data_IF_721702878959
#
_entry.id   IF_721702878959
#
_cell.length_a   1.000
_cell.length_b   1.000
_cell.length_c   1.000
_cell.angle_alpha   90.00
_cell.angle_beta   90.00
_cell.angle_gamma   90.00
#
_symmetry.space_group_name_H-M   'P 1'
#
loop_
_entity.id
_entity.type
_entity.pdbx_description
1 polymer ?
#
# COMPACT_ATOMS: atom_id res chain seq x y z
N UNK A 1 9.13 -6.15 -14.12
CA UNK A 1 10.14 -5.73 -12.78
C UNK A 1 8.90 -4.60 -11.52
N UNK A 2 9.10 -5.26 -10.70
CA UNK A 2 8.46 -4.41 -9.27
C UNK A 2 9.51 -3.50 -8.69
N UNK A 3 8.94 -2.19 -8.95
CA UNK A 3 9.83 -1.10 -8.63
C UNK A 3 9.97 -1.37 -6.64
N UNK A 4 10.69 -1.42 -6.11
CA UNK A 4 10.95 -1.66 -4.50
C UNK A 4 10.96 -0.97 -3.88
N UNK A 5 9.96 -0.29 -2.94
CA UNK A 5 9.77 0.74 -2.51
C UNK A 5 11.46 0.85 -1.26
N UNK A 6 12.01 2.12 -1.67
CA UNK A 6 13.12 2.35 -0.63
C UNK A 6 13.04 3.18 0.35
N UNK A 7 14.33 3.14 1.39
CA UNK A 7 14.33 3.80 2.53
C UNK A 7 13.98 5.12 2.58
N UNK A 8 14.35 6.01 1.33
CA UNK A 8 14.45 7.55 0.84
C UNK A 8 12.55 7.85 0.94
N UNK A 9 11.74 6.86 0.64
CA UNK A 9 10.85 7.06 0.61
C UNK A 9 9.50 7.08 1.41
N UNK A 10 10.25 6.66 2.65
CA UNK A 10 9.56 6.66 3.53
C UNK A 10 10.14 7.07 5.01
N UNK A 11 11.21 7.58 5.23
CA UNK A 11 12.33 7.72 6.33
C UNK A 11 11.57 9.22 6.59
N UNK A 12 11.78 9.59 7.81
CA UNK A 12 11.76 10.81 8.48
C UNK A 12 13.04 11.73 7.73
N UNK A 13 12.89 12.74 7.14
CA UNK A 13 14.27 14.03 6.95
C UNK A 13 13.36 14.92 7.20
N UNK A 14 13.99 15.99 7.25
CA UNK A 14 15.80 16.07 7.97
C UNK A 14 15.33 15.48 9.19
N UNK A 15 16.30 14.55 9.97
CA UNK A 15 16.50 14.08 10.71
C UNK A 15 16.76 15.00 12.07
N UNK A 16 16.05 14.40 13.44
CA UNK A 16 16.12 15.45 14.40
C UNK A 16 17.47 15.19 15.23
N UNK A 17 18.27 15.63 15.54
CA UNK A 17 19.80 15.72 16.15
C UNK A 17 19.51 16.05 17.55
N UNK A 18 20.34 15.59 18.04
CA UNK A 18 21.40 16.47 19.54
C UNK A 18 22.81 16.02 19.47
N UNK A 19 23.15 17.29 20.96
CA UNK A 19 24.98 16.90 21.48
C UNK A 19 24.81 16.05 22.38
N UNK A 20 26.08 15.13 22.40
CA UNK A 20 26.46 14.76 23.63
C UNK A 20 26.55 15.34 24.74
N UNK A 21 26.37 16.32 24.79
CA UNK A 21 25.99 16.99 25.94
C UNK A 21 24.69 17.72 26.59
N UNK A 22 23.71 17.31 25.63
CA UNK A 22 22.67 17.79 25.87
C UNK A 22 21.51 17.36 27.23
N UNK A 23 21.12 17.61 27.99
CA UNK A 23 20.27 16.64 29.40
C UNK A 23 19.03 16.02 28.75
N UNK A 24 19.35 15.05 29.64
CA UNK A 24 17.97 13.58 29.08
C UNK A 24 16.72 14.74 29.33
N UNK A 25 16.71 15.95 30.61
CA UNK A 25 15.14 16.34 30.32
C UNK A 25 15.00 17.48 29.02
N UNK A 26 15.94 18.24 28.52
CA UNK A 26 15.91 18.62 27.10
C UNK A 26 15.69 17.92 26.31
N UNK A 27 16.34 16.88 26.11
CA UNK A 27 15.97 16.00 24.98
C UNK A 27 14.75 15.39 24.78
N UNK A 28 14.17 14.58 26.43
CA UNK A 28 12.82 14.20 26.09
C UNK A 28 12.00 15.35 26.14
N UNK A 29 11.46 16.90 26.11
CA UNK A 29 11.53 17.70 26.14
C UNK A 29 11.12 18.16 24.63
N UNK A 30 12.47 17.85 23.70
CA UNK A 30 12.25 18.27 22.37
C UNK A 30 11.49 17.17 21.58
N UNK A 31 11.56 15.33 22.18
CA UNK A 31 11.09 14.44 21.29
C UNK A 31 9.55 14.80 21.73
N UNK A 32 8.93 15.40 23.10
CA UNK A 32 7.50 15.51 23.21
C UNK A 32 6.94 16.51 22.12
N UNK A 33 7.72 17.44 21.83
CA UNK A 33 7.66 18.73 21.23
C UNK A 33 7.02 18.80 19.93
N UNK A 34 8.50 17.43 19.29
CA UNK A 34 8.40 16.82 17.58
C UNK A 34 7.58 15.84 17.31
N UNK A 35 6.62 15.13 18.51
CA UNK A 35 6.20 13.98 18.48
C UNK A 35 6.95 12.71 18.02
N UNK A 36 8.18 12.86 18.30
CA UNK A 36 9.34 11.92 17.92
C UNK A 36 9.90 11.35 18.90
N UNK A 37 10.19 9.62 18.43
CA UNK A 37 10.36 8.42 19.60
C UNK A 37 12.04 8.11 19.92
N UNK A 38 12.68 9.21 18.81
CA UNK A 38 14.01 9.17 18.91
C UNK A 38 14.98 10.44 18.49
N UNK A 39 16.37 10.63 19.30
CA UNK A 39 17.02 11.76 18.65
C UNK A 39 18.68 11.32 18.28
N UNK A 40 19.06 11.10 17.09
CA UNK A 40 20.52 11.03 16.65
C UNK A 40 21.20 11.54 17.58
N UNK A 41 22.28 11.53 17.66
CA UNK A 41 23.33 12.11 18.50
C UNK A 41 24.53 12.22 18.13
N UNK A 42 24.77 13.14 17.22
CA UNK A 42 25.88 13.96 16.77
C UNK A 42 26.95 14.91 17.31
N UNK A 43 28.37 14.49 17.13
CA UNK A 43 29.28 15.66 17.53
C UNK A 43 30.30 15.84 16.51
N UNK A 44 30.75 17.19 15.87
CA UNK A 44 31.83 17.45 15.06
C UNK A 44 31.33 16.57 13.80
N UNK A 45 30.17 16.16 13.44
CA UNK A 45 29.06 16.26 12.24
C UNK A 45 29.32 14.64 11.88
N UNK A 46 29.75 14.26 12.81
CA UNK A 46 29.77 12.68 13.26
C UNK A 46 28.68 11.96 13.89
N UNK A 47 27.61 11.47 13.79
CA UNK A 47 27.12 10.37 14.46
C UNK A 47 27.64 9.52 15.39
N UNK A 48 27.50 9.63 16.59
CA UNK A 48 28.33 8.98 17.71
C UNK A 48 27.16 8.42 18.76
N UNK A 49 25.60 8.12 18.32
CA UNK A 49 24.64 7.81 18.94
C UNK A 49 23.38 7.67 18.47
N UNK A 50 22.23 7.22 18.96
CA UNK A 50 21.05 7.45 19.06
C UNK A 50 20.45 7.15 20.66
N UNK A 51 19.74 7.84 20.89
CA UNK A 51 18.41 8.31 22.28
C UNK A 51 17.24 7.57 21.95
N UNK A 52 16.47 7.18 22.58
CA UNK A 52 15.37 6.51 22.10
C UNK A 52 14.12 6.18 23.56
N UNK A 53 12.63 6.69 22.99
CA UNK A 53 12.26 6.13 24.41
C UNK A 53 12.79 5.30 25.38
N UNK A 54 13.35 4.21 24.88
CA UNK A 54 13.58 2.95 25.39
C UNK A 54 15.02 3.53 26.81
N UNK A 55 15.84 4.06 25.82
CA UNK A 55 16.72 4.90 26.69
C UNK A 55 16.53 5.29 27.96
N UNK A 56 15.01 6.59 27.32
CA UNK A 56 14.21 7.47 28.57
C UNK A 56 13.79 6.90 29.56
N UNK A 57 13.06 5.61 29.52
CA UNK A 57 12.52 4.35 30.39
C UNK A 57 13.41 3.38 31.04
N UNK A 58 14.78 3.49 30.20
CA UNK A 58 15.87 3.15 31.42
C UNK A 58 16.14 3.73 32.40
N UNK A 59 16.45 4.86 31.93
CA UNK A 59 16.90 6.11 32.84
C UNK A 59 16.09 6.43 33.85
N UNK A 60 14.86 6.54 33.62
CA UNK A 60 13.88 7.22 34.79
C UNK A 60 13.91 5.39 36.02
N UNK A 61 14.59 4.52 35.63
CA UNK A 61 14.42 3.18 36.25
C UNK A 61 15.85 3.22 37.56
N UNK A 62 16.92 4.25 36.68
CA UNK A 62 17.80 4.69 37.41
C UNK A 62 17.80 5.65 38.74
N UNK A 63 18.64 5.54 39.96
CA UNK A 63 18.10 6.47 40.91
C UNK A 63 19.60 8.13 40.06
N UNK A 64 18.58 8.77 39.10
CA UNK A 64 19.23 9.72 38.38
C UNK A 64 18.45 11.13 38.20
N UNK A 65 19.33 12.02 38.05
CA UNK A 65 18.14 13.41 37.78
C UNK A 65 18.82 13.61 36.36
N UNK A 66 17.63 14.13 35.79
CA UNK A 66 17.39 13.70 34.02
C UNK A 66 17.72 15.24 34.03
N UNK A 67 17.79 15.92 34.55
CA UNK A 67 18.06 17.76 34.25
C UNK A 67 19.65 17.95 34.16
N UNK A 68 20.63 17.13 34.61
CA UNK A 68 22.15 17.07 35.03
C UNK A 68 23.00 15.58 34.15
N UNK A 69 21.84 14.77 33.86
CA UNK A 69 22.70 13.72 32.94
C UNK A 69 22.42 14.00 31.72
N UNK A 70 23.62 13.93 31.38
CA UNK A 70 23.81 13.97 29.56
C UNK A 70 23.43 12.72 28.74
N UNK A 71 23.14 12.90 27.26
CA UNK A 71 22.95 11.72 26.43
C UNK A 71 24.00 11.00 26.19
N UNK A 72 25.20 11.14 26.32
CA UNK A 72 26.41 10.56 26.26
C UNK A 72 26.92 9.36 26.87
N UNK A 73 26.11 10.06 28.22
CA UNK A 73 25.74 8.77 29.31
C UNK A 73 24.92 7.51 29.22
N UNK A 74 23.99 8.07 28.33
CA UNK A 74 22.87 6.51 28.50
C UNK A 74 22.39 5.89 27.03
N UNK A 75 22.55 7.01 25.82
CA UNK A 75 22.86 6.63 24.76
C UNK A 75 23.02 5.55 24.44
N UNK A 76 22.59 5.22 22.88
CA UNK A 76 22.98 3.47 22.56
C UNK A 76 24.06 4.16 21.76
N UNK A 77 25.28 3.27 21.62
CA UNK A 77 26.30 4.02 20.97
C UNK A 77 26.35 2.83 19.52
N UNK A 78 27.39 2.73 18.78
CA UNK A 78 27.52 1.67 17.53
C UNK A 78 26.17 1.62 16.64
N UNK A 79 25.86 2.65 15.82
CA UNK A 79 24.19 3.39 15.38
C UNK A 79 24.55 2.38 14.01
N UNK A 80 23.48 1.71 14.01
CA UNK A 80 22.65 0.70 13.12
C UNK A 80 22.62 1.61 11.70
N UNK A 81 22.90 1.31 10.61
CA UNK A 81 22.54 2.78 9.28
C UNK A 81 22.39 1.51 8.42
N UNK A 82 21.43 2.31 7.47
CA UNK A 82 21.49 2.24 6.18
C UNK A 82 21.54 3.02 5.02
N UNK A 83 21.74 2.58 3.64
CA UNK A 83 21.47 4.02 2.27
C UNK A 83 20.35 4.13 1.99
N UNK A 84 19.70 5.61 1.81
CA UNK A 84 18.84 6.40 1.36
C UNK A 84 18.30 5.31 0.09
N UNK A 85 19.24 4.52 -0.54
CA UNK A 85 18.79 4.09 -1.95
C UNK A 85 18.24 2.75 -1.73
N UNK A 86 18.86 2.34 -0.44
CA UNK A 86 18.59 0.16 0.04
C UNK A 86 16.95 0.09 0.08
N UNK A 87 16.88 -0.87 0.02
CA UNK A 87 15.17 -1.24 -0.22
C UNK A 87 14.43 -1.14 1.11
N UNK A 88 13.03 -1.26 1.04
CA UNK A 88 12.72 -1.23 2.52
C UNK A 88 13.03 -2.92 3.24
N UNK A 89 13.24 -3.79 2.47
CA UNK A 89 13.04 -5.42 2.66
C UNK A 89 14.88 -5.14 2.94
N UNK A 90 15.99 -5.28 2.96
CA UNK A 90 17.09 -4.49 3.20
C UNK A 90 17.30 -3.53 4.94
N UNK A 91 16.48 -2.75 4.59
CA UNK A 91 16.02 -1.83 5.89
C UNK A 91 15.53 -3.17 7.66
N UNK A 92 14.33 -3.65 6.74
CA UNK A 92 13.50 -4.72 7.56
C UNK A 92 14.78 -5.85 8.23
N UNK A 93 15.50 -6.46 7.16
CA UNK A 93 16.08 -7.21 7.34
C UNK A 93 17.94 -6.60 8.28
N UNK A 94 18.01 -5.41 8.01
CA UNK A 94 19.15 -5.20 8.68
C UNK A 94 18.40 -5.11 10.66
N UNK A 95 17.00 -4.12 10.44
CA UNK A 95 16.68 -3.91 11.71
C UNK A 95 16.24 -5.51 12.11
N UNK A 96 16.33 -6.91 11.46
CA UNK A 96 16.22 -7.41 12.50
C UNK A 96 17.08 -8.55 12.94
N UNK A 97 18.16 -8.35 11.76
CA UNK A 97 19.19 -8.91 12.08
C UNK A 97 20.04 -8.29 13.18
N UNK A 98 20.32 -6.79 13.49
CA UNK A 98 21.13 -6.14 14.71
C UNK A 98 19.83 -5.81 15.89
N UNK A 99 18.42 -6.85 16.02
CA UNK A 99 17.62 -6.56 16.83
C UNK A 99 17.35 -4.84 16.83
N UNK A 100 17.34 -4.23 16.31
CA UNK A 100 16.68 -2.25 16.48
C UNK A 100 15.61 -2.07 15.75
N UNK A 101 14.91 -1.31 16.15
CA UNK A 101 13.70 -0.67 15.70
C UNK A 101 13.73 0.15 14.68
N UNK A 102 14.89 0.66 14.27
CA UNK A 102 15.79 2.11 14.03
C UNK A 102 16.69 2.18 13.25
N UNK A 103 16.74 2.61 12.05
CA UNK A 103 18.27 2.59 11.44
C UNK A 103 18.54 4.47 10.91
N UNK A 104 19.57 4.71 11.03
CA UNK A 104 19.73 6.07 10.91
C UNK A 104 20.42 6.08 9.24
N UNK A 105 19.94 6.72 8.38
CA UNK A 105 20.12 6.89 7.04
C UNK A 105 21.21 7.69 6.34
N UNK A 106 22.03 7.53 5.59
CA UNK A 106 22.59 8.10 5.39
C UNK A 106 22.76 7.99 3.34
N UNK A 107 23.44 9.39 3.21
CA UNK A 107 23.00 8.71 1.26
C UNK A 107 24.81 9.94 0.72
N UNK A 108 25.53 9.33 0.43
CA UNK A 108 27.01 9.90 -0.19
C UNK A 108 27.48 10.01 1.58
N UNK A 109 27.62 8.89 2.51
CA UNK A 109 28.12 9.92 3.66
C UNK A 109 27.24 10.73 4.57
N UNK A 110 26.55 11.58 4.07
CA UNK A 110 25.49 12.82 5.21
C UNK A 110 24.66 12.05 5.34
N UNK A 111 24.80 12.32 6.34
CA UNK A 111 22.85 11.92 7.35
C UNK A 111 22.06 12.52 6.73
N UNK A 112 21.45 11.80 6.20
CA UNK A 112 19.62 12.71 5.31
C UNK A 112 18.45 12.02 6.38
N UNK A 113 18.45 11.05 7.49
CA UNK A 113 17.29 10.79 7.59
C UNK A 113 17.22 9.87 8.62
N UNK A 114 16.62 9.04 9.23
CA UNK A 114 16.07 8.60 10.30
C UNK A 114 14.58 7.29 9.98
N UNK A 115 14.81 5.90 9.78
CA UNK A 115 13.94 5.14 9.21
C UNK A 115 13.81 3.91 10.63
N UNK A 116 12.00 3.64 10.87
CA UNK A 116 12.12 3.65 12.01
C UNK A 116 10.59 2.45 11.76
N UNK A 117 10.13 1.23 12.24
CA UNK A 117 9.35 0.41 12.20
C UNK A 117 7.78 0.74 12.11
N UNK A 118 7.50 2.29 12.96
CA UNK A 118 6.54 3.01 12.81
C UNK A 118 6.01 3.72 11.40
N UNK A 119 7.58 4.34 10.65
CA UNK A 119 7.15 5.00 9.41
C UNK A 119 7.04 3.63 8.37
N UNK A 120 7.64 2.51 8.76
CA UNK A 120 7.60 1.66 7.56
C UNK A 120 6.02 0.90 7.72
N UNK A 121 5.29 1.14 8.85
CA UNK A 121 4.13 0.90 9.03
C UNK A 121 3.36 1.70 8.81
N UNK A 122 3.48 2.90 8.69
CA UNK A 122 2.64 4.39 8.26
C UNK A 122 2.34 3.86 7.14
N UNK A 123 3.83 4.19 6.30
CA UNK A 123 4.14 4.12 4.83
C UNK A 123 3.39 3.02 3.79
N UNK A 124 3.66 1.88 4.31
CA UNK A 124 3.24 0.57 4.13
C UNK A 124 2.08 -0.50 4.79
N UNK A 125 1.08 0.17 5.18
CA UNK A 125 0.32 -0.68 5.90
C UNK A 125 -0.43 -2.46 5.18
N UNK A 126 0.23 -2.71 4.16
CA UNK A 126 0.05 -3.75 3.44
C UNK A 126 1.36 -4.73 4.45
N UNK A 127 2.08 -4.41 5.20
CA UNK A 127 3.15 -5.57 5.65
C UNK A 127 2.15 -6.33 7.16
N UNK A 128 1.16 -5.28 7.38
CA UNK A 128 0.43 -6.23 8.75
C UNK A 128 -0.42 -7.18 8.38
N UNK A 129 -1.12 -7.04 6.94
CA UNK A 129 -2.03 -8.15 6.69
C UNK A 129 -1.83 -9.08 5.59
N UNK A 130 -0.31 -9.15 5.66
CA UNK A 130 0.07 -10.20 4.74
C UNK A 130 0.50 -12.15 5.21
N UNK A 131 0.57 -11.77 6.81
CA UNK A 131 0.37 -12.98 6.99
C UNK A 131 -0.63 -14.20 7.31
N UNK A 132 -1.95 -13.65 7.08
CA UNK A 132 -3.42 -14.48 6.35
C UNK A 132 -3.92 -14.95 5.51
N UNK A 133 -3.37 -14.68 4.41
CA UNK A 133 -3.66 -15.07 3.29
C UNK A 133 -2.98 -15.81 2.58
N UNK A 134 -1.97 -16.43 2.75
CA UNK A 134 -1.12 -17.81 2.28
C UNK A 134 -2.57 -19.03 2.20
N UNK A 135 -3.00 -19.18 3.10
CA UNK A 135 -3.50 -20.43 3.62
C UNK A 135 -5.13 -20.81 2.77
N UNK A 136 -5.44 -20.33 2.00
CA UNK A 136 -7.03 -20.79 2.11
C UNK A 136 -6.98 -21.33 -0.01
N UNK A 137 -7.53 -22.86 0.08
CA UNK A 137 -7.40 -23.18 -0.78
C UNK A 137 -8.72 -23.04 -1.72
N UNK A 138 -8.70 -23.14 -2.67
CA UNK A 138 -9.59 -23.07 -4.19
C UNK A 138 -11.05 -23.63 -4.09
N UNK A 139 -12.15 -22.88 -3.35
CA UNK A 139 -13.62 -23.36 -3.59
C UNK A 139 -14.11 -22.77 -4.46
N UNK A 140 -14.74 -23.43 -5.51
CA UNK A 140 -15.42 -22.97 -6.46
C UNK A 140 -16.71 -22.83 -5.99
N UNK A 141 -17.98 -21.79 -5.90
CA UNK A 141 -19.25 -21.41 -6.22
C UNK A 141 -19.12 -20.44 -6.95
N UNK A 142 -20.20 -21.01 -8.41
CA UNK A 142 -20.73 -19.91 -8.93
C UNK A 142 -22.23 -19.88 -8.32
N UNK A 143 -22.07 -18.63 -8.29
CA UNK A 143 -23.63 -17.92 -8.02
C UNK A 143 -24.28 -16.23 -8.72
N UNK A 144 -25.45 -16.12 -8.61
CA UNK A 144 -26.37 -15.22 -9.79
C UNK A 144 -25.71 -13.76 -9.90
N UNK A 145 -25.99 -12.99 -11.22
CA UNK A 145 -26.39 -11.95 -11.35
C UNK A 145 -27.19 -11.05 -11.05
N UNK A 146 -26.93 -9.98 -10.49
CA UNK A 146 -28.16 -8.51 -9.92
C UNK A 146 -27.32 -7.54 -11.14
N UNK A 147 -27.83 -7.30 -11.81
CA UNK A 147 -27.67 -6.67 -12.72
C UNK A 147 -28.10 -4.89 -12.36
N UNK A 148 -26.92 -4.28 -11.61
CA UNK A 148 -26.91 -2.80 -11.31
C UNK A 148 -26.21 -1.98 -12.39
N UNK A 149 -25.62 -2.57 -13.41
CA UNK A 149 -24.42 -1.96 -14.47
C UNK A 149 -25.92 -1.84 -15.20
N UNK A 150 -25.56 -0.39 -16.04
CA UNK A 150 -26.46 0.53 -17.22
C UNK A 150 -26.54 -0.62 -18.02
N UNK A 151 -24.88 -1.26 -18.74
CA UNK A 151 -24.51 -2.05 -19.79
C UNK A 151 -23.17 -2.85 -19.55
N UNK A 152 -23.56 -3.77 -20.48
CA UNK A 152 -22.28 -4.80 -20.54
C UNK A 152 -21.80 -5.04 -22.13
N UNK A 153 -20.56 -5.20 -22.13
CA UNK A 153 -19.56 -5.54 -23.31
C UNK A 153 -19.68 -7.05 -23.42
N UNK A 154 -19.39 -7.84 -24.43
CA UNK A 154 -18.85 -9.41 -25.19
C UNK A 154 -18.05 -9.19 -24.28
N UNK A 155 -16.87 -8.99 -24.14
CA UNK A 155 -15.27 -9.17 -23.56
C UNK A 155 -15.32 -9.17 -22.07
N UNK A 156 -16.08 -8.51 -21.37
CA UNK A 156 -16.14 -8.64 -19.84
C UNK A 156 -16.91 -9.53 -19.27
N UNK A 157 -15.78 -10.28 -18.37
CA UNK A 157 -16.30 -11.61 -17.70
C UNK A 157 -16.10 -11.26 -16.44
N UNK A 158 -17.24 -11.32 -15.86
CA UNK A 158 -17.32 -10.77 -13.93
C UNK A 158 -17.55 -12.79 -13.20
N UNK A 159 -16.56 -13.11 -12.24
CA UNK A 159 -16.85 -13.68 -11.37
C UNK A 159 -16.97 -13.83 -10.06
N UNK A 160 -18.30 -14.29 -9.20
CA UNK A 160 -18.19 -13.73 -8.10
C UNK A 160 -18.36 -15.00 -6.96
N UNK A 161 -17.79 -15.33 -5.89
CA UNK A 161 -17.65 -15.98 -5.35
C UNK A 161 -18.43 -15.81 -3.56
N UNK A 162 -19.16 -16.38 -3.08
CA UNK A 162 -19.29 -16.21 -1.33
C UNK A 162 -20.90 -15.25 -1.69
N UNK A 163 -21.09 -14.21 -2.38
CA UNK A 163 -21.70 -13.15 -2.38
C UNK A 163 -23.41 -13.78 -2.27
N UNK A 164 -23.90 -13.40 -1.75
CA UNK A 164 -25.66 -13.41 -1.17
C UNK A 164 -26.02 -12.22 -1.71
N UNK A 165 -27.43 -11.97 -2.28
CA UNK A 165 -27.99 -11.04 -2.96
C UNK A 165 -28.56 -10.00 -1.58
N UNK A 166 -28.72 -10.65 -0.23
CA UNK A 166 -28.90 -9.51 0.86
C UNK A 166 -28.00 -9.37 1.63
N UNK A 167 -26.59 -10.00 1.74
CA UNK A 167 -25.33 -9.48 2.41
C UNK A 167 -24.26 -10.07 2.05
N UNK A 168 -22.85 -9.60 2.79
CA UNK A 168 -21.41 -9.23 2.23
C UNK A 168 -21.04 -10.25 3.56
N UNK A 169 -20.14 -10.77 3.59
CA UNK A 169 -19.55 -11.56 4.32
C UNK A 169 -17.85 -11.94 4.01
N UNK A 170 -17.02 -11.59 5.26
CA UNK A 170 -15.76 -12.15 4.94
C UNK A 170 -15.16 -13.24 3.89
N UNK A 171 -14.23 -13.03 3.14
CA UNK A 171 -14.16 -14.38 2.13
C UNK A 171 -15.11 -14.30 1.15
N UNK A 172 -15.79 -13.01 0.93
CA UNK A 172 -16.38 -13.17 -0.27
C UNK A 172 -15.70 -12.21 -1.38
N UNK A 173 -15.63 -13.30 -2.55
CA UNK A 173 -14.49 -12.15 -3.87
C UNK A 173 -15.44 -11.99 -4.98
N UNK A 174 -15.06 -11.36 -5.62
CA UNK A 174 -15.63 -10.93 -6.80
C UNK A 174 -14.44 -10.23 -7.59
N UNK A 175 -14.42 -10.70 -9.24
CA UNK A 175 -13.60 -10.70 -10.05
C UNK A 175 -14.62 -9.89 -11.30
N UNK A 176 -13.48 -9.10 -12.26
CA UNK A 176 -13.49 -8.60 -13.38
C UNK A 176 -12.80 -8.37 -14.52
N UNK A 177 -12.94 -8.67 -15.89
CA UNK A 177 -12.03 -9.11 -16.33
C UNK A 177 -12.02 -8.23 -17.73
N UNK A 178 -11.75 -7.42 -18.65
CA UNK A 178 -11.72 -7.20 -20.15
C UNK A 178 -10.16 -7.14 -21.14
N UNK A 179 -10.33 -7.01 -22.42
CA UNK A 179 -8.95 -6.97 -22.86
C UNK A 179 -8.98 -5.51 -22.75
N UNK A 180 -7.38 -4.66 -22.58
CA UNK A 180 -7.18 -3.14 -22.42
C UNK A 180 -7.25 -3.20 -24.29
N UNK A 181 -8.22 -2.42 -24.73
CA UNK A 181 -7.88 -1.95 -26.19
C UNK A 181 -7.14 -0.60 -26.67
N UNK A 182 -6.74 -0.62 -27.57
CA UNK A 182 -6.29 0.92 -27.82
C UNK A 182 -7.18 1.92 -27.38
N UNK A 183 -8.22 1.89 -28.22
CA UNK A 183 -9.09 3.03 -27.47
C UNK A 183 -9.67 3.32 -26.05
N UNK A 184 -9.23 2.37 -25.44
CA UNK A 184 -9.26 2.24 -23.56
C UNK A 184 -8.09 3.12 -23.45
N UNK A 185 -6.80 3.13 -24.04
CA UNK A 185 -5.65 4.14 -23.75
C UNK A 185 -6.32 5.71 -24.17
N UNK A 186 -6.13 5.49 -25.35
CA UNK A 186 -7.19 7.22 -26.23
C UNK A 186 -7.90 7.77 -25.35
N UNK A 187 -8.85 7.14 -25.04
CA UNK A 187 -10.28 7.03 -23.94
C UNK A 187 -9.36 7.70 -22.64
N UNK A 188 -8.43 7.08 -21.79
CA UNK A 188 -7.87 7.41 -21.16
C UNK A 188 -7.29 8.63 -21.07
N UNK A 189 -6.19 8.88 -21.94
CA UNK A 189 -5.65 9.79 -21.92
C UNK A 189 -6.11 11.40 -22.40
N UNK A 190 -7.37 11.17 -22.77
CA UNK A 190 -8.35 12.34 -23.09
C UNK A 190 -9.21 12.93 -21.93
N UNK A 191 -9.72 11.78 -21.14
CA UNK A 191 -10.66 11.87 -20.02
C UNK A 191 -9.64 12.48 -18.89
N UNK A 192 -8.64 12.02 -19.15
CA UNK A 192 -7.78 11.92 -17.66
C UNK A 192 -6.31 13.42 -18.04
N UNK A 193 -6.56 13.71 -19.03
CA UNK A 193 -5.31 14.27 -19.56
C UNK A 193 -4.19 14.11 -19.97
N UNK A 194 -3.70 12.85 -19.02
CA UNK A 194 -2.41 11.96 -19.41
C UNK A 194 -2.38 11.59 -20.67
N UNK A 195 -1.55 12.42 -21.38
CA UNK A 195 -0.65 12.24 -23.24
C UNK A 195 0.39 11.58 -23.05
N UNK A 196 1.06 11.30 -22.02
CA UNK A 196 2.56 11.43 -22.18
C UNK A 196 2.56 10.58 -23.33
N UNK A 197 3.63 10.44 -23.97
CA UNK A 197 4.19 9.61 -24.96
C UNK A 197 4.62 8.01 -24.83
N UNK A 198 4.69 7.86 -23.66
CA UNK A 198 5.30 6.31 -22.99
C UNK A 198 3.55 5.79 -23.71
N UNK A 199 2.74 6.27 -23.20
CA UNK A 199 1.53 5.56 -23.71
C UNK A 199 0.92 5.69 -24.90
N UNK A 200 1.56 6.63 -26.54
CA UNK A 200 0.28 6.78 -27.17
C UNK A 200 1.57 6.72 -28.44
N UNK A 201 3.11 6.84 -28.01
CA UNK A 201 4.08 6.60 -29.12
C UNK A 201 4.91 6.21 -29.30
N UNK A 202 5.06 4.92 -29.62
CA UNK A 202 5.58 3.56 -30.40
C UNK A 202 7.23 3.81 -30.56
N UNK A 203 7.54 4.78 -31.38
CA UNK A 203 8.79 5.40 -31.77
C UNK A 203 9.55 6.01 -30.04
N UNK A 204 8.95 6.76 -30.15
CA UNK A 204 8.83 7.01 -28.23
C UNK A 204 9.48 6.31 -27.16
N UNK A 205 8.53 5.17 -27.01
CA UNK A 205 8.32 4.06 -26.38
C UNK A 205 9.58 3.16 -26.09
N UNK A 206 9.72 2.78 -27.37
CA UNK A 206 10.89 2.27 -27.99
C UNK A 206 12.05 2.31 -27.81
N UNK A 207 12.50 3.52 -27.27
CA UNK A 207 13.37 3.94 -26.78
C UNK A 207 13.79 4.29 -25.31
N UNK A 208 12.85 3.92 -24.64
CA UNK A 208 12.38 4.17 -23.19
C UNK A 208 12.79 3.08 -22.73
N UNK A 209 13.23 2.54 -21.58
CA UNK A 209 13.55 1.49 -20.26
C UNK A 209 12.53 0.40 -20.79
N UNK A 210 11.22 0.69 -20.83
CA UNK A 210 10.39 -0.22 -21.57
C UNK A 210 10.08 -0.78 -22.74
N UNK A 211 10.88 -0.51 -24.10
CA UNK A 211 11.31 -0.84 -25.08
C UNK A 211 10.07 -0.87 -25.80
N UNK A 212 8.44 -0.57 -25.22
CA UNK A 212 7.31 -0.89 -25.79
C UNK A 212 6.18 0.36 -25.68
N UNK A 213 5.20 0.72 -25.61
CA UNK A 213 4.26 1.51 -25.33
C UNK A 213 3.70 0.56 -23.96
N UNK A 214 3.13 0.93 -22.79
CA UNK A 214 2.39 0.67 -21.55
C UNK A 214 1.57 1.22 -21.59
N UNK A 215 0.37 0.16 -20.79
CA UNK A 215 -0.44 1.07 -20.87
C UNK A 215 -1.00 1.99 -19.23
N UNK A 216 -1.69 3.31 -19.22
CA UNK A 216 -1.26 4.00 -17.98
C UNK A 216 -1.80 3.04 -16.60
N UNK A 217 -1.09 2.80 -15.55
CA UNK A 217 -0.95 2.16 -14.43
C UNK A 217 -2.62 2.46 -13.92
N UNK A 218 -3.22 3.96 -14.14
CA UNK A 218 -4.40 4.26 -13.43
C UNK A 218 -5.50 3.82 -14.14
N UNK A 219 -5.13 3.84 -15.30
CA UNK A 219 -6.59 3.10 -16.51
C UNK A 219 -6.92 1.55 -15.71
N UNK A 220 -6.00 0.30 -15.79
CA UNK A 220 -6.11 -0.76 -15.02
C UNK A 220 -6.45 -0.88 -13.06
N UNK A 221 -5.93 0.26 -12.93
CA UNK A 221 -6.81 0.28 -11.80
C UNK A 221 -8.06 0.34 -11.54
N UNK A 222 -8.89 1.09 -12.51
CA UNK A 222 -10.60 0.93 -13.07
C UNK A 222 -11.34 -0.10 -13.26
N UNK A 223 -10.56 -1.44 -13.25
CA UNK A 223 -11.12 -2.57 -13.11
C UNK A 223 -11.17 -2.48 -11.95
N UNK A 224 -10.90 -2.53 -11.35
CA UNK A 224 -10.99 -2.40 -9.29
C UNK A 224 -12.55 -1.78 -9.30
N UNK A 225 -12.52 -0.73 -9.74
CA UNK A 225 -13.97 -0.40 -9.78
C UNK A 225 -14.74 -0.77 -10.43
N UNK A 226 -14.55 -1.10 -11.55
CA UNK A 226 -15.50 -2.03 -12.31
C UNK A 226 -15.99 -3.21 -11.09
N UNK A 227 -15.03 -3.99 -10.86
CA UNK A 227 -15.33 -5.47 -9.91
C UNK A 227 -16.18 -4.99 -8.87
N UNK A 228 -15.87 -3.93 -7.91
CA UNK A 228 -16.45 -3.31 -6.80
C UNK A 228 -17.85 -3.12 -6.78
N UNK A 229 -17.92 -2.53 -8.16
CA UNK A 229 -19.58 -2.13 -8.81
C UNK A 229 -20.04 -3.13 -9.00
N UNK A 230 -20.11 -4.74 -8.90
CA UNK A 230 -20.84 -5.81 -8.91
C UNK A 230 -20.83 -6.69 -7.76
N UNK A 231 -20.53 -5.64 -6.48
CA UNK A 231 -20.61 -6.11 -5.31
C UNK A 231 -22.38 -5.79 -4.81
N UNK A 232 -23.10 -6.68 -3.95
CA UNK A 232 -24.54 -6.54 -4.14
C UNK A 232 -25.23 -5.41 -2.99
N UNK A 233 -25.67 -4.49 -3.25
CA UNK A 233 -26.22 -2.95 -2.93
C UNK A 233 -25.28 -2.29 -3.67
N UNK A 234 -25.45 -1.11 -3.09
CA UNK A 234 -24.92 0.64 -3.46
C UNK A 234 -23.46 0.17 -2.98
N UNK A 235 -22.19 0.25 -4.03
CA UNK A 235 -21.36 0.36 -3.03
C UNK A 235 -20.28 1.46 -3.38
N UNK A 236 -20.18 2.26 -2.07
CA UNK A 236 -19.47 3.77 -2.53
C UNK A 236 -18.11 3.65 -1.96
N UNK A 237 -17.03 3.58 -2.52
CA UNK A 237 -15.83 3.81 -2.79
C UNK A 237 -14.74 4.67 -1.77
N UNK A 238 -14.67 3.96 -0.50
CA UNK A 238 -14.33 5.64 0.44
C UNK A 238 -12.44 5.94 0.04
N UNK A 239 -11.97 4.54 -0.34
CA UNK A 239 -10.16 4.62 -0.03
C UNK A 239 -9.58 3.91 -0.99
N UNK A 240 -8.80 3.71 -1.58
CA UNK A 240 -8.04 2.87 -2.27
C UNK A 240 -6.46 3.31 -2.20
N UNK A 241 -5.60 2.13 -1.31
CA UNK A 241 -4.34 2.43 -1.64
C UNK A 241 -3.28 1.14 -2.58
N UNK A 242 -2.19 1.46 -3.26
CA UNK A 242 -2.38 0.83 -4.47
C UNK A 242 -0.62 0.70 -4.38
N UNK A 243 -0.01 -0.57 -5.25
CA UNK A 243 1.38 -0.23 -5.75
C UNK A 243 1.36 -1.24 -7.00
N UNK A 244 2.03 -0.55 -8.08
CA UNK A 244 2.71 -0.97 -8.78
C UNK A 244 3.50 -1.64 -9.35
N UNK A 245 3.32 -3.18 -9.65
CA UNK A 245 4.59 -4.21 -9.43
C UNK A 245 5.25 -4.42 -10.80
N UNK A 246 4.10 -4.27 -11.88
CA UNK A 246 4.40 -4.86 -13.20
C UNK A 246 3.62 -3.95 -14.51
N UNK A 247 4.51 -3.52 -15.57
CA UNK A 247 3.82 -2.78 -16.72
C UNK A 247 2.73 -3.79 -17.32
N UNK A 248 1.49 -3.33 -17.92
CA UNK A 248 0.16 -3.72 -18.56
C UNK A 248 0.81 -3.33 -20.34
N UNK A 249 0.71 -3.90 -21.15
CA UNK A 249 0.37 -3.72 -22.50
C UNK A 249 -0.61 -3.35 -23.18
N UNK A 250 -0.93 -3.02 -24.53
CA UNK A 250 -1.96 -2.55 -25.09
C UNK A 250 -2.44 -4.25 -25.98
N UNK A 251 -3.87 -4.84 -25.11
CA UNK A 251 -3.93 -5.84 -25.80
C UNK A 251 -4.01 -7.00 -24.64
N UNK A 252 -3.43 -6.53 -23.56
CA UNK A 252 -3.13 -7.48 -22.80
C UNK A 252 -4.88 -8.11 -21.96
N UNK A 253 -4.96 -9.15 -21.45
CA UNK A 253 -6.57 -9.15 -20.91
C UNK A 253 -6.05 -9.45 -19.54
N UNK A 254 -7.05 -8.50 -18.97
CA UNK A 254 -5.94 -8.19 -17.25
C UNK A 254 -7.91 -8.74 -16.35
N UNK A 255 -7.49 -9.14 -15.28
CA UNK A 255 -8.51 -9.00 -14.01
C UNK A 255 -7.84 -8.66 -12.69
N UNK A 256 -8.75 -7.96 -12.39
CA UNK A 256 -9.37 -7.21 -11.42
C UNK A 256 -9.91 -8.34 -9.98
N UNK A 257 -9.17 -8.71 -9.20
CA UNK A 257 -9.77 -9.44 -7.50
C UNK A 257 -9.61 -8.83 -6.97
N UNK A 258 -11.59 -8.56 -6.16
CA UNK A 258 -11.73 -8.00 -5.08
C UNK A 258 -11.87 -8.87 -3.90
N UNK A 259 -11.43 -9.16 -2.65
CA UNK A 259 -12.07 -9.77 -1.72
C UNK A 259 -12.04 -9.25 -0.57
N UNK A 260 -13.47 -9.49 0.47
CA UNK A 260 -13.65 -8.85 1.61
C UNK A 260 -12.64 -9.63 2.76
N UNK A 261 -11.82 -8.61 3.34
CA UNK A 261 -11.22 -9.32 4.38
C UNK A 261 -11.33 -8.94 5.73
N UNK A 262 -11.92 -7.86 5.84
CA UNK A 262 -12.48 -7.34 6.94
C UNK A 262 -14.07 -6.33 6.95
N UNK A 263 -14.41 -7.20 7.80
CA UNK A 263 -16.18 -6.47 8.07
C UNK A 263 -15.59 -5.11 9.44
N UNK A 264 -15.31 -3.77 9.18
CA UNK A 264 -15.68 -2.67 10.03
C UNK A 264 -16.75 -2.71 10.74
N UNK A 265 -17.90 -3.12 10.58
CA UNK A 265 -18.97 -2.96 11.45
C UNK A 265 -19.86 -1.87 10.57
N UNK A 266 -21.19 -1.33 10.52
CA UNK A 266 -22.19 -0.36 9.81
C UNK A 266 -21.66 -0.11 8.58
N UNK A 267 -21.54 -1.41 7.38
CA UNK A 267 -21.88 -1.90 6.60
C UNK A 267 -20.53 -1.22 5.79
N UNK A 268 -18.98 -1.06 6.25
CA UNK A 268 -17.71 -0.51 6.05
C UNK A 268 -17.00 -2.02 5.93
N UNK A 269 -16.62 -1.80 4.40
CA UNK A 269 -15.55 -3.48 4.74
C UNK A 269 -14.11 -2.94 4.12
N UNK A 270 -13.67 -3.95 4.32
CA UNK A 270 -11.98 -3.47 4.24
C UNK A 270 -11.99 -4.64 2.95
N UNK A 271 -11.36 -4.52 1.70
CA UNK A 271 -10.71 -5.44 0.94
C UNK A 271 -9.43 -5.42 0.40
N UNK A 272 -8.85 -6.35 -0.34
CA UNK A 272 -7.85 -6.43 -0.95
C UNK A 272 -8.19 -6.54 -2.42
N UNK A 273 -7.36 -5.47 -3.07
CA UNK A 273 -7.67 -5.26 -4.13
C UNK A 273 -6.37 -5.19 -5.37
N UNK A 274 -6.33 -6.60 -6.53
CA UNK A 274 -5.33 -7.12 -7.23
C UNK A 274 -5.53 -6.60 -8.43
N UNK A 275 -4.80 -6.62 -9.62
CA UNK A 275 -4.92 -6.52 -10.68
C UNK A 275 -3.88 -7.77 -11.48
N UNK A 276 -4.67 -8.60 -11.98
CA UNK A 276 -4.03 -9.92 -12.84
C UNK A 276 -3.66 -9.97 -14.27
N UNK A 277 -2.35 -10.36 -15.03
CA UNK A 277 -2.81 -10.72 -16.10
C UNK A 277 -3.02 -12.29 -16.46
N UNK A 278 -2.81 -13.10 -17.95
CA UNK A 278 -3.16 -14.18 -18.25
C UNK A 278 -2.55 -15.02 -17.99
N UNK A 279 -1.31 -15.11 -17.00
CA UNK A 279 -0.68 -15.67 -16.85
C UNK A 279 -0.91 -15.84 -15.12
N UNK A 280 -1.30 -14.99 -14.51
CA UNK A 280 -1.73 -14.32 -12.82
C UNK A 280 -0.81 -14.01 -12.33
N UNK A 281 0.29 -13.36 -12.99
CA UNK A 281 0.88 -12.64 -12.88
C UNK A 281 0.30 -11.34 -11.81
N UNK A 282 0.73 -11.04 -10.82
CA UNK A 282 0.33 -9.43 -10.19
C UNK A 282 1.01 -8.52 -11.01
N UNK A 283 -0.14 -7.51 -11.34
CA UNK A 283 0.54 -6.83 -12.01
C UNK A 283 0.43 -4.78 -10.89
N UNK A 284 -0.50 -5.20 -10.18
CA UNK A 284 -1.21 -4.07 -9.38
C UNK A 284 -1.63 -4.90 -7.82
N UNK A 285 -1.09 -4.73 -6.95
CA UNK A 285 -1.79 -5.07 -5.26
C UNK A 285 -1.89 -3.64 -4.74
N UNK A 286 -3.17 -3.80 -3.78
CA UNK A 286 -4.20 -3.13 -3.10
C UNK A 286 -4.74 -3.36 -2.09
N UNK A 287 -5.58 -2.42 -1.33
CA UNK A 287 -6.24 -2.51 -0.72
C UNK A 287 -7.43 -1.17 -0.84
N UNK A 288 -8.42 -2.07 -0.74
CA UNK A 288 -10.00 -0.94 -0.67
C UNK A 288 -10.51 -0.78 1.10
N UNK A 289 -11.19 0.52 1.07
CA UNK A 289 -12.50 0.64 2.21
C UNK A 289 -13.44 1.10 1.54
N UNK A 290 -14.55 0.12 1.34
CA UNK A 290 -16.07 0.44 0.81
C UNK A 290 -17.26 0.71 1.87
N UNK A 291 -18.00 1.27 1.73
CA UNK A 291 -19.22 1.37 2.54
C UNK A 291 -20.35 1.18 1.48
N UNK A 292 -21.26 -0.06 1.62
CA UNK A 292 -22.05 -0.95 1.16
C UNK A 292 -23.75 -0.80 1.52
N UNK A 293 -24.29 0.15 0.59
CA UNK A 293 -26.26 0.75 1.36
C UNK A 293 -27.26 -0.46 0.48
N UNK A 294 -28.01 -0.40 1.10
CA UNK A 294 -29.25 -1.46 0.45
C UNK A 294 -29.44 -0.40 -0.94
N UNK A 295 -29.63 -1.89 -1.45
CA UNK A 295 -30.26 -1.14 -3.26
C UNK A 295 -31.79 -0.47 -3.13
N UNK A 296 -32.29 0.60 -3.53
CA UNK A 296 -33.66 1.42 -3.27
C UNK A 296 -34.10 0.74 -4.25
N UNK A 297 -35.53 0.42 -4.00
CA UNK A 297 -37.10 -0.19 -4.87
C UNK A 297 -36.62 -0.31 -6.18
N UNK A 298 -36.41 1.09 -7.00
CA UNK A 298 -36.34 1.26 -8.16
C UNK A 298 -35.14 0.56 -9.04
N UNK A 299 -33.91 0.16 -8.41
CA UNK A 299 -32.95 -1.11 -8.62
C UNK A 299 -33.30 -2.31 -9.09
N UNK A 300 -34.08 -2.61 -8.12
CA UNK A 300 -34.66 -4.25 -8.24
C UNK A 300 -35.14 -4.54 -9.54
N UNK A 301 -34.18 -5.12 -10.61
CA UNK A 301 -35.21 -5.76 -11.48
C UNK A 301 -35.30 -7.29 -11.51
N UNK A 302 -36.86 -7.62 -11.43
CA UNK A 302 -37.20 -8.99 -11.12
C UNK A 302 -37.10 -9.73 -12.61
N UNK A 303 -35.97 -10.67 -12.61
CA UNK A 303 -36.09 -11.60 -13.45
C UNK A 303 -36.53 -13.07 -13.16
N UNK A 304 -37.94 -12.83 -13.80
CA UNK A 304 -38.76 -14.28 -13.79
C UNK A 304 -37.89 -15.15 -14.87
N UNK A 305 -37.56 -16.22 -13.93
CA UNK A 305 -37.32 -17.65 -14.54
C UNK A 305 -37.47 -18.10 -15.81
N UNK A 306 -37.95 -18.16 -17.12
CA UNK A 306 -38.78 -18.71 -18.00
C UNK A 306 -38.38 -20.27 -17.17
N UNK A 307 -39.25 -21.34 -16.80
CA UNK A 307 -39.20 -22.64 -17.08
C UNK A 307 -39.39 -22.98 -17.89
N UNK A 308 -38.35 -23.88 -18.38
CA UNK A 308 -38.10 -25.04 -19.31
C UNK A 308 -39.17 -26.01 -19.56
N UNK A 309 -40.11 -25.89 -20.22
CA UNK A 309 -41.21 -27.05 -20.82
C UNK A 309 -40.45 -28.27 -21.41
#
# INVERSE_FOLDING_TARGET
MAFPIRVNDVMSSPVTTASPETPASDAAGRCCAAAIGSLVVVEDDAVIGIVTTDDFVRLLSEVSDPETRSLSEFMSTGVVSVDASATLGDAVETMSEHDVARLVVFEDDELVGLVSTDDIVRHVPQILQRREIEDHERQTARYHRQQETAYEQADWDVESTGLDDDRINVGDRVTFSKTISEQDVESFAAASGDTNRLHLDEEYASQTRFGRRIVHGTLICGLISAALARLPGVTIYLSQDLSFLKPAEVGDRLTAVCEVVTDLRRNKYQLTTDVLDEDGDRLIEGQAAVLIDETPETGRVTVETLANS
#
